data_IF_091825643382
#
_entry.id   IF_091825643382
#
_cell.length_a   1.000
_cell.length_b   1.000
_cell.length_c   1.000
_cell.angle_alpha   90.00
_cell.angle_beta   90.00
_cell.angle_gamma   90.00
#
_symmetry.space_group_name_H-M   'P 1'
#
loop_
_entity.id
_entity.type
_entity.pdbx_description
1 polymer ?
#
# COMPACT_ATOMS: atom_id res chain seq x y z
N UNK A 1 -6.97 -14.33 -44.97
CA UNK A 1 -6.40 -13.18 -44.42
C UNK A 1 -6.95 -13.36 -42.74
N UNK A 2 -6.33 -13.88 -41.55
CA UNK A 2 -6.55 -14.34 -40.28
C UNK A 2 -6.50 -12.66 -39.59
N UNK A 3 -7.48 -11.96 -39.24
CA UNK A 3 -7.65 -10.49 -38.60
C UNK A 3 -6.93 -10.64 -37.04
N UNK A 4 -5.71 -10.52 -37.72
CA UNK A 4 -5.08 -10.70 -35.86
C UNK A 4 -5.52 -9.14 -35.02
N UNK A 5 -6.62 -9.35 -34.18
CA UNK A 5 -6.85 -8.28 -33.16
C UNK A 5 -5.61 -8.57 -31.86
N UNK A 6 -4.82 -7.84 -32.13
CA UNK A 6 -4.02 -7.58 -31.42
C UNK A 6 -4.79 -6.38 -30.29
N UNK A 7 -5.80 -6.28 -29.42
CA UNK A 7 -5.74 -6.22 -28.16
C UNK A 7 -4.93 -5.71 -27.28
N UNK A 8 -4.13 -5.08 -27.93
CA UNK A 8 -2.59 -4.51 -26.75
C UNK A 8 -2.95 -3.12 -26.27
N UNK A 9 -3.99 -2.34 -26.30
CA UNK A 9 -4.24 -1.44 -25.76
C UNK A 9 -6.13 -1.57 -24.81
N UNK A 10 -5.78 -1.23 -23.86
CA UNK A 10 -7.08 -1.16 -22.77
C UNK A 10 -7.24 0.69 -22.56
N UNK A 11 -8.62 0.82 -23.60
CA UNK A 11 -8.81 2.17 -23.26
C UNK A 11 -9.66 2.27 -21.79
N UNK A 12 -8.58 2.61 -20.67
CA UNK A 12 -9.17 2.77 -19.41
C UNK A 12 -10.40 4.07 -19.76
N UNK A 13 -11.76 4.00 -19.94
CA UNK A 13 -12.22 5.00 -20.04
C UNK A 13 -12.12 5.69 -19.36
N UNK A 14 -11.81 7.17 -19.70
CA UNK A 14 -11.47 8.17 -18.34
C UNK A 14 -12.35 8.17 -17.67
N UNK A 15 -12.20 8.49 -15.97
CA UNK A 15 -12.53 8.55 -15.00
C UNK A 15 -14.26 9.58 -14.89
N UNK A 16 -13.62 10.48 -16.13
CA UNK A 16 -14.39 11.77 -16.33
C UNK A 16 -14.32 12.05 -18.27
N UNK A 17 -15.35 12.14 -18.88
CA UNK A 17 -14.91 12.91 -20.26
C UNK A 17 -14.62 14.76 -20.36
N UNK A 18 -15.39 15.20 -19.16
CA UNK A 18 -15.39 16.47 -19.08
C UNK A 18 -14.18 16.85 -17.89
N UNK A 19 -13.45 18.34 -18.79
CA UNK A 19 -12.12 18.74 -18.99
C UNK A 19 -12.03 18.96 -17.37
N UNK A 20 -13.39 19.80 -16.83
CA UNK A 20 -13.36 20.33 -15.65
C UNK A 20 -13.84 19.27 -14.17
N UNK A 21 -14.33 18.30 -14.30
CA UNK A 21 -14.37 17.34 -13.20
C UNK A 21 -12.82 16.22 -13.46
N UNK A 22 -12.42 16.70 -14.66
CA UNK A 22 -10.62 15.95 -14.46
C UNK A 22 -9.88 16.67 -13.76
N UNK A 23 -10.06 18.09 -13.61
CA UNK A 23 -8.81 18.94 -12.67
C UNK A 23 -9.39 18.95 -11.35
N UNK A 24 -10.72 18.41 -11.24
CA UNK A 24 -11.72 17.67 -9.50
C UNK A 24 -10.31 16.75 -9.45
N UNK A 25 -10.85 15.69 -10.22
CA UNK A 25 -10.02 14.23 -9.87
C UNK A 25 -9.15 14.71 -9.33
N UNK A 26 -8.03 15.17 -10.22
CA UNK A 26 -6.48 15.10 -10.48
C UNK A 26 -6.22 16.17 -8.70
N UNK A 27 -6.93 17.43 -8.84
CA UNK A 27 -6.76 17.68 -6.81
C UNK A 27 -6.81 17.35 -6.06
N UNK A 28 -8.07 16.17 -6.11
CA UNK A 28 -8.31 15.30 -5.31
C UNK A 28 -7.54 14.87 -4.92
N UNK A 29 -7.19 13.31 -5.83
CA UNK A 29 -5.54 12.40 -5.43
C UNK A 29 -4.53 13.39 -5.26
N UNK A 30 -4.17 14.31 -5.65
CA UNK A 30 -3.10 14.59 -5.43
C UNK A 30 -2.64 15.21 -3.70
N UNK A 31 -3.81 15.81 -3.24
CA UNK A 31 -4.02 16.38 -1.61
C UNK A 31 -3.90 14.30 -1.22
N UNK A 32 -5.00 13.81 -1.40
CA UNK A 32 -4.54 12.31 -0.66
C UNK A 32 -3.60 11.86 -0.79
N UNK A 33 -2.58 11.62 -2.24
CA UNK A 33 -0.91 11.40 -2.11
C UNK A 33 -0.07 12.30 -1.26
N UNK A 34 -0.05 13.42 -1.45
CA UNK A 34 0.48 14.44 -0.33
C UNK A 34 0.14 14.23 0.84
N UNK A 35 -1.02 13.64 1.30
CA UNK A 35 -1.30 14.13 2.75
C UNK A 35 -1.03 12.11 3.42
N UNK A 36 -1.04 11.16 2.44
CA UNK A 36 -0.51 10.24 2.43
C UNK A 36 0.87 9.76 3.38
N UNK A 37 1.74 10.58 2.13
CA UNK A 37 3.20 10.45 2.31
C UNK A 37 3.25 11.39 3.76
N UNK A 38 2.71 12.24 3.68
CA UNK A 38 3.32 13.09 5.27
C UNK A 38 3.28 12.41 5.91
N UNK A 39 1.78 11.92 6.33
CA UNK A 39 1.48 11.26 7.24
C UNK A 39 1.70 9.77 7.78
N UNK A 40 2.35 9.18 6.71
CA UNK A 40 3.33 8.16 6.82
C UNK A 40 4.78 8.43 7.19
N UNK A 41 5.37 9.62 6.72
CA UNK A 41 6.40 10.01 6.69
C UNK A 41 6.94 10.26 8.33
N UNK A 42 6.08 11.43 9.06
CA UNK A 42 5.54 11.73 9.76
C UNK A 42 5.38 10.46 11.03
N UNK A 43 4.82 9.23 10.94
CA UNK A 43 4.96 8.23 11.48
C UNK A 43 6.40 7.38 11.64
N UNK A 44 6.79 7.67 10.24
CA UNK A 44 8.29 6.60 10.82
C UNK A 44 9.57 8.08 11.20
N UNK A 45 9.35 9.05 10.82
CA UNK A 45 10.56 9.90 11.92
C UNK A 45 9.99 9.62 13.43
N UNK A 46 8.79 10.07 13.38
CA UNK A 46 7.95 9.84 15.37
C UNK A 46 8.97 8.46 15.57
N UNK A 47 8.86 7.63 15.08
CA UNK A 47 9.23 6.09 15.25
C UNK A 47 10.84 6.44 15.49
N UNK A 48 11.61 6.56 14.68
CA UNK A 48 12.91 6.91 14.55
C UNK A 48 13.74 7.63 15.62
N UNK A 49 12.63 8.90 15.84
CA UNK A 49 13.29 9.65 16.56
C UNK A 49 12.90 9.16 18.18
N UNK A 50 11.57 8.93 18.70
CA UNK A 50 11.59 8.06 20.12
C UNK A 50 12.40 6.70 20.02
N UNK A 51 13.02 6.61 21.19
CA UNK A 51 14.06 5.51 21.67
C UNK A 51 12.84 4.02 21.66
N UNK A 52 11.49 4.79 21.25
CA UNK A 52 10.33 3.54 21.81
C UNK A 52 10.22 2.79 20.37
N UNK A 53 11.31 1.96 19.58
CA UNK A 53 11.30 1.09 18.44
C UNK A 53 11.60 -0.26 19.32
N UNK A 54 11.31 -0.07 20.59
CA UNK A 54 11.30 -1.55 21.64
C UNK A 54 10.33 -2.30 21.69
N UNK A 55 9.45 -1.93 21.16
CA UNK A 55 7.82 -2.11 21.39
C UNK A 55 7.30 -2.74 20.09
N UNK A 56 6.75 -4.06 19.84
CA UNK A 56 6.33 -4.71 18.40
C UNK A 56 5.58 -4.19 18.02
N UNK A 57 4.57 -2.85 18.57
CA UNK A 57 3.33 -2.17 17.71
C UNK A 57 4.34 -1.31 17.33
N UNK A 58 5.29 -0.69 17.19
CA UNK A 58 5.48 0.39 16.56
C UNK A 58 6.58 -0.13 15.72
N UNK A 59 7.28 -1.00 15.76
CA UNK A 59 7.76 -2.42 14.29
C UNK A 59 6.69 -2.37 13.26
N UNK A 60 5.14 -2.98 13.12
CA UNK A 60 4.66 -2.93 12.89
C UNK A 60 4.07 -1.73 12.10
N UNK A 61 3.74 -0.85 12.65
CA UNK A 61 3.23 0.56 12.52
C UNK A 61 4.30 1.02 10.86
N UNK A 62 5.70 0.77 11.75
CA UNK A 62 6.48 1.07 10.78
C UNK A 62 6.75 0.62 9.24
N UNK A 63 6.07 -0.82 9.18
CA UNK A 63 5.83 -1.86 8.16
C UNK A 63 4.61 -1.15 7.29
N UNK A 64 3.80 -1.03 7.87
CA UNK A 64 2.58 -0.84 7.62
C UNK A 64 2.59 0.84 6.61
N UNK A 65 3.07 1.74 7.71
CA UNK A 65 3.79 3.17 7.38
C UNK A 65 4.54 2.73 5.20
N UNK A 66 5.29 1.81 5.38
CA UNK A 66 6.18 1.72 4.55
C UNK A 66 5.28 1.40 3.26
N UNK A 67 4.44 0.38 4.01
CA UNK A 67 3.14 -0.31 2.66
C UNK A 67 2.57 0.89 2.00
N UNK A 68 2.08 1.61 3.04
CA UNK A 68 1.19 2.36 2.61
C UNK A 68 1.56 3.70 1.33
N UNK A 69 2.61 4.24 2.06
CA UNK A 69 3.71 4.81 0.93
C UNK A 69 4.22 4.52 -0.20
N UNK A 70 4.20 2.97 -0.51
CA UNK A 70 4.76 2.01 -2.05
C UNK A 70 3.18 1.99 -2.67
N UNK A 71 2.08 1.68 -1.77
CA UNK A 71 1.00 1.53 -2.10
C UNK A 71 0.23 2.56 -3.20
N UNK A 72 0.12 4.10 -2.11
CA UNK A 72 0.23 5.09 -2.43
C UNK A 72 0.95 5.69 -3.92
N UNK A 73 1.67 5.39 -3.85
CA UNK A 73 3.02 5.65 -4.82
C UNK A 73 3.01 5.02 -6.23
N UNK A 74 2.22 3.66 -6.30
CA UNK A 74 1.84 2.66 -7.66
C UNK A 74 0.70 3.25 -8.01
N UNK A 75 -0.35 3.52 -7.33
CA UNK A 75 -1.81 4.26 -7.73
C UNK A 75 -1.75 5.25 -8.05
N UNK A 76 -1.37 6.28 -7.45
CA UNK A 76 -1.70 7.73 -7.33
C UNK A 76 -1.07 8.26 -8.40
N UNK A 77 0.24 8.52 -8.95
CA UNK A 77 0.70 9.17 -9.83
C UNK A 77 0.43 8.27 -11.76
N UNK A 78 -0.19 7.27 -11.28
CA UNK A 78 -0.56 6.52 -12.87
C UNK A 78 -1.94 7.13 -13.00
N UNK A 79 -2.94 7.26 -11.86
CA UNK A 79 -4.09 8.22 -12.14
C UNK A 79 -4.18 9.86 -12.13
N UNK A 80 -3.09 10.28 -11.94
CA UNK A 80 -2.11 11.96 -11.98
C UNK A 80 -2.02 12.06 -14.33
N UNK A 81 -1.16 10.86 -14.60
CA UNK A 81 -0.73 10.89 -15.43
C UNK A 81 -1.62 10.67 -16.44
N UNK A 82 -2.78 9.88 -15.98
CA UNK A 82 -3.78 9.89 -16.94
C UNK A 82 -5.23 11.08 -16.74
N UNK A 83 -4.48 11.37 -15.62
CA UNK A 83 -5.84 13.12 -15.73
C UNK A 83 -5.15 14.10 -16.63
N UNK A 84 -3.41 14.15 -16.74
CA UNK A 84 -3.45 15.33 -17.66
C UNK A 84 -2.69 14.87 -19.43
N UNK A 85 -2.21 13.21 -19.19
CA UNK A 85 -2.24 13.03 -20.84
C UNK A 85 -3.83 13.21 -21.35
N UNK A 86 -4.09 13.43 -22.48
CA UNK A 86 -5.03 12.96 -23.19
C UNK A 86 -5.17 11.49 -23.51
N UNK A 87 -4.15 10.61 -23.65
CA UNK A 87 -3.71 9.59 -23.72
C UNK A 87 -4.44 8.61 -22.85
N UNK A 88 -5.70 7.99 -22.63
CA UNK A 88 -5.40 6.88 -21.46
C UNK A 88 -5.56 5.64 -22.73
N UNK A 89 -4.58 5.74 -23.02
CA UNK A 89 -3.64 4.27 -23.38
C UNK A 89 -2.81 3.44 -22.16
N UNK A 90 -3.40 2.39 -21.37
CA UNK A 90 -2.63 1.77 -20.44
C UNK A 90 -2.33 0.55 -21.20
N UNK A 91 -0.85 0.15 -21.35
CA UNK A 91 -0.02 -1.17 -21.95
C UNK A 91 -0.59 -2.40 -20.99
N UNK A 92 -1.15 -3.28 -21.52
CA UNK A 92 -1.81 -4.50 -20.48
C UNK A 92 -0.63 -5.04 -19.89
N UNK A 93 0.29 -5.11 -20.24
CA UNK A 93 1.59 -5.12 -19.14
C UNK A 93 1.39 -4.17 -17.59
N UNK A 94 1.38 -2.90 -17.91
CA UNK A 94 0.78 -1.73 -17.18
C UNK A 94 0.15 -2.12 -15.76
N UNK A 95 -0.73 -2.30 -16.49
CA UNK A 95 -2.48 -2.60 -16.01
C UNK A 95 -1.87 -4.07 -15.10
N UNK A 96 -1.49 -5.35 -16.13
CA UNK A 96 -1.02 -6.29 -15.01
C UNK A 96 -0.62 -5.88 -13.98
N UNK A 97 0.66 -5.31 -13.64
CA UNK A 97 1.39 -4.84 -12.73
C UNK A 97 0.83 -4.12 -11.74
N UNK A 98 -0.02 -2.89 -12.53
CA UNK A 98 -0.88 -2.13 -11.34
C UNK A 98 -1.83 -3.04 -10.33
N UNK A 99 -2.51 -3.82 -10.84
CA UNK A 99 -3.56 -4.63 -10.12
C UNK A 99 -2.97 -5.55 -9.33
N UNK A 100 -1.69 -5.92 -9.88
CA UNK A 100 -0.86 -6.92 -9.16
C UNK A 100 -0.40 -6.18 -7.91
N UNK A 101 0.33 -4.94 -8.37
CA UNK A 101 0.46 -4.40 -6.94
C UNK A 101 -0.74 -4.23 -5.84
N UNK A 102 -1.24 -3.25 -6.48
CA UNK A 102 -2.69 -3.22 -5.64
C UNK A 102 -3.36 -3.97 -4.37
N UNK A 103 -3.03 -5.83 -5.34
CA UNK A 103 -4.16 -6.97 -4.43
C UNK A 103 -2.70 -6.66 -3.34
N UNK A 104 -1.62 -6.92 -3.78
CA UNK A 104 -0.51 -7.50 -2.79
C UNK A 104 -0.01 -6.46 -1.74
N UNK A 105 -0.22 -5.30 -1.51
CA UNK A 105 -0.07 -3.76 -1.05
C UNK A 105 -1.45 -4.17 -0.06
N UNK A 106 -2.77 -4.10 -0.35
CA UNK A 106 -3.57 -4.63 -0.06
C UNK A 106 -3.78 -5.59 0.71
N UNK A 107 -3.13 -6.60 0.57
CA UNK A 107 -3.20 -8.23 1.32
C UNK A 107 -2.37 -8.02 2.30
N UNK A 108 -1.12 -7.19 2.28
CA UNK A 108 0.07 -6.84 3.41
C UNK A 108 -0.10 -6.37 4.18
N UNK A 109 -1.35 -4.74 4.03
CA UNK A 109 -1.74 -4.15 4.89
C UNK A 109 -2.84 -4.95 6.08
N UNK A 110 -3.25 -5.51 5.14
CA UNK A 110 -4.33 -6.11 6.26
C UNK A 110 -3.83 -7.29 7.02
N UNK A 111 -2.72 -8.15 6.57
CA UNK A 111 -1.78 -8.77 7.64
C UNK A 111 -1.44 -7.97 8.44
N UNK A 112 -0.88 -7.06 8.15
CA UNK A 112 0.33 -6.09 9.05
C UNK A 112 -0.84 -5.32 10.52
N UNK A 113 -2.25 -5.48 9.93
CA UNK A 113 -3.06 -5.06 10.54
C UNK A 113 -4.02 -5.69 11.95
N UNK A 114 -3.99 -7.08 10.97
CA UNK A 114 -3.75 -8.18 12.30
C UNK A 114 -3.24 -8.52 13.06
N UNK A 115 -1.75 -8.45 12.45
CA UNK A 115 -0.56 -8.63 13.63
C UNK A 115 -0.43 -7.73 14.63
N UNK A 116 -1.16 -6.25 14.55
CA UNK A 116 -1.20 -5.22 15.06
C UNK A 116 -2.42 -5.76 16.63
N UNK A 117 -3.56 -5.63 15.87
CA UNK A 117 -4.63 -6.57 16.62
C UNK A 117 -4.07 -7.44 17.82
N UNK A 118 -3.13 -8.53 16.95
CA UNK A 118 -3.22 -9.55 18.07
C UNK A 118 -1.57 -9.36 18.99
N UNK A 119 -0.97 -8.07 18.41
CA UNK A 119 -0.06 -7.91 19.39
C UNK A 119 -0.94 -7.38 21.09
N UNK A 120 -1.64 -6.10 20.30
CA UNK A 120 -2.67 -6.00 20.89
C UNK A 120 -3.59 -6.21 22.19
N UNK A 121 -4.26 -7.67 21.86
CA UNK A 121 -4.96 -8.48 22.18
C UNK A 121 -3.27 -9.51 23.27
N UNK A 122 -2.86 -10.00 22.81
CA UNK A 122 -1.46 -10.39 23.69
C UNK A 122 -1.12 -9.86 24.45
N UNK A 123 -0.95 -8.51 24.76
CA UNK A 123 -0.65 -7.32 25.54
C UNK A 123 -1.72 -7.31 26.75
N UNK A 124 -2.69 -7.12 26.30
CA UNK A 124 -3.95 -7.46 27.19
C UNK A 124 -4.19 -8.70 28.13
N UNK A 125 -3.98 -9.77 27.67
CA UNK A 125 -4.76 -10.91 27.93
C UNK A 125 -3.77 -11.72 28.46
N UNK A 126 -2.49 -11.46 28.24
CA UNK A 126 -1.03 -12.39 28.99
C UNK A 126 -0.07 -11.42 29.05
N UNK A 127 0.25 -10.32 30.00
CA UNK A 127 1.02 -9.19 30.06
C UNK A 127 2.24 -9.86 30.65
N UNK A 128 2.29 -11.22 31.39
CA UNK A 128 3.20 -11.85 31.98
C UNK A 128 4.15 -12.24 30.81
N UNK A 129 3.86 -12.96 29.79
CA UNK A 129 4.12 -14.12 28.76
C UNK A 129 4.48 -13.09 27.63
N UNK A 130 3.80 -11.80 27.63
CA UNK A 130 3.82 -10.94 26.49
C UNK A 130 5.80 -10.50 25.81
N UNK A 131 6.32 -10.69 26.72
CA UNK A 131 7.62 -10.32 26.11
C UNK A 131 8.35 -11.72 25.58
N UNK A 132 8.13 -12.81 26.06
CA UNK A 132 8.05 -14.28 25.33
C UNK A 132 7.42 -14.22 23.94
N UNK A 133 6.30 -13.96 23.88
CA UNK A 133 5.40 -14.02 22.78
C UNK A 133 5.78 -13.15 21.14
N UNK A 134 6.00 -11.70 21.91
CA UNK A 134 5.98 -10.67 20.51
C UNK A 134 7.63 -9.97 21.12
N UNK A 135 8.52 -11.08 21.14
CA UNK A 135 9.77 -10.55 21.02
C UNK A 135 10.25 -10.39 19.48
N UNK A 136 11.46 -9.46 19.38
CA UNK A 136 11.86 -8.77 17.77
C UNK A 136 12.35 -9.67 17.30
N UNK A 137 12.61 -11.06 17.22
CA UNK A 137 12.84 -12.01 16.50
C UNK A 137 11.53 -12.47 16.19
N UNK A 138 10.84 -12.64 16.52
CA UNK A 138 9.29 -13.24 16.41
C UNK A 138 9.01 -11.96 15.64
N UNK A 139 8.58 -11.17 15.98
CA UNK A 139 7.98 -9.87 14.80
C UNK A 139 9.17 -9.83 13.68
N UNK A 140 10.17 -9.86 13.12
CA UNK A 140 10.76 -10.08 12.43
C UNK A 140 10.50 -10.88 11.28
N UNK A 141 10.17 -12.42 11.91
CA UNK A 141 9.67 -13.24 11.35
C UNK A 141 8.37 -13.36 10.95
N UNK A 142 7.25 -12.74 11.84
CA UNK A 142 5.98 -12.73 11.01
C UNK A 142 5.82 -11.67 9.97
N UNK A 143 7.10 -10.55 10.39
CA UNK A 143 6.42 -8.79 8.78
C UNK A 143 7.42 -10.12 7.61
N UNK A 144 8.31 -10.90 7.62
CA UNK A 144 9.30 -11.71 6.56
C UNK A 144 7.77 -12.20 5.88
N UNK A 145 6.63 -12.96 6.92
CA UNK A 145 5.99 -14.16 6.43
C UNK A 145 4.90 -13.11 5.76
N UNK A 146 4.10 -11.74 6.23
CA UNK A 146 3.81 -11.01 5.47
C UNK A 146 4.10 -10.39 4.46
N UNK A 147 5.41 -10.28 3.91
CA UNK A 147 5.58 -10.05 2.89
C UNK A 147 5.90 -10.62 2.00
N UNK A 148 6.24 -12.05 2.32
CA UNK A 148 6.42 -13.37 1.44
C UNK A 148 5.01 -14.09 0.99
N UNK A 149 3.48 -13.99 2.08
CA UNK A 149 2.57 -14.51 1.84
C UNK A 149 1.39 -13.76 0.72
N UNK A 150 1.32 -12.86 0.66
CA UNK A 150 1.18 -12.04 -0.92
C UNK A 150 1.02 -12.81 -1.69
N UNK A 151 2.31 -13.08 -1.97
CA UNK A 151 2.59 -13.23 -3.43
C UNK A 151 2.61 -15.48 -3.57
N UNK A 152 1.83 -15.63 -2.38
CA UNK A 152 1.63 -17.47 -2.87
C UNK A 152 -0.02 -17.08 -3.00
N UNK A 153 -0.99 -15.94 -2.45
CA UNK A 153 -2.16 -15.87 -2.45
C UNK A 153 -2.31 -15.41 -3.76
N UNK A 154 -1.64 -14.92 -4.59
CA UNK A 154 -1.60 -14.23 -5.93
C UNK A 154 -1.09 -15.13 -7.51
#
# INVERSE_FOLDING_TARGET
MQLNHNVTEFALLGLTQDPFRKKIVFVIFLLFYLGTLLDNSLIITTIKTSRALGSPMYFFLFHLSLSDSSFSTSIIPRTIVDALLKKTTISLSECIIQVFLLHFFGCLEIFILILIAVDCYVAICKPLHYMTIMSHQVCSVLVAVTWVGPVCIL
#
